data_IF_984860883430
#
_entry.id   IF_984860883430
#
_cell.length_a   1.000
_cell.length_b   1.000
_cell.length_c   1.000
_cell.angle_alpha   90.00
_cell.angle_beta   90.00
_cell.angle_gamma   90.00
#
_symmetry.space_group_name_H-M   'P 1'
#
loop_
_entity.id
_entity.type
_entity.pdbx_description
1 polymer ?
#
# COMPACT_ATOMS: atom_id res chain seq x y z
N UNK A 1 -26.35 -8.03 3.35
CA UNK A 1 -25.15 -7.01 2.88
C UNK A 1 -25.15 -6.72 2.03
N UNK A 2 -24.78 -5.39 1.44
CA UNK A 2 -25.04 -5.02 0.33
C UNK A 2 -23.83 -5.23 -0.62
N UNK A 3 -23.99 -6.22 -1.84
CA UNK A 3 -22.79 -6.29 -2.83
C UNK A 3 -22.01 -5.01 -3.14
N UNK A 4 -20.83 -4.64 -2.77
CA UNK A 4 -20.15 -3.65 -3.33
C UNK A 4 -19.82 -3.86 -4.68
N UNK A 5 -20.32 -2.42 -5.09
CA UNK A 5 -19.44 -2.48 -6.37
C UNK A 5 -17.37 -2.77 -6.37
N UNK A 6 -17.53 -3.16 -8.00
CA UNK A 6 -16.01 -3.31 -8.01
C UNK A 6 -15.03 -2.07 -7.84
N UNK A 7 -15.47 -1.15 -8.02
CA UNK A 7 -14.90 0.23 -7.47
C UNK A 7 -14.99 0.31 -6.28
N UNK A 8 -15.58 -0.22 -5.46
CA UNK A 8 -15.36 0.13 -3.85
C UNK A 8 -14.66 -1.41 -3.20
N UNK A 9 -14.48 -2.18 -3.94
CA UNK A 9 -13.53 -2.95 -3.91
C UNK A 9 -12.26 -3.26 -3.61
N UNK A 10 -12.40 -2.35 -5.04
CA UNK A 10 -10.22 -1.81 -5.56
C UNK A 10 -10.60 -0.94 -4.78
N UNK A 11 -11.34 -0.01 -4.00
CA UNK A 11 -10.85 1.23 -2.88
C UNK A 11 -10.66 0.76 -1.47
N UNK A 12 -11.34 -0.20 -1.27
CA UNK A 12 -11.24 -1.10 0.37
C UNK A 12 -10.27 -1.67 0.09
N UNK A 13 -9.63 -2.17 -0.89
CA UNK A 13 -8.17 -3.17 -1.04
C UNK A 13 -7.07 -2.08 -0.93
N UNK A 14 -6.95 -0.39 -1.09
CA UNK A 14 -6.16 0.11 -0.87
C UNK A 14 -5.35 0.17 0.29
N UNK A 15 -5.99 0.13 1.44
CA UNK A 15 -5.20 0.14 2.93
C UNK A 15 -4.37 -0.66 3.55
N UNK A 16 -5.06 -1.88 2.63
CA UNK A 16 -4.53 -3.30 3.20
C UNK A 16 -3.29 -3.48 2.09
N UNK A 17 -3.25 -2.80 0.98
CA UNK A 17 -1.82 -3.19 0.29
C UNK A 17 -1.94 -2.23 0.78
N UNK A 18 -1.28 -0.70 0.99
CA UNK A 18 -0.75 -0.02 1.27
C UNK A 18 0.23 -0.35 2.75
N UNK A 19 -0.15 -1.19 3.77
CA UNK A 19 0.22 -1.92 4.66
C UNK A 19 1.32 -3.05 4.48
N UNK A 20 0.84 -3.82 3.45
CA UNK A 20 1.69 -4.52 2.91
C UNK A 20 3.33 -4.18 2.51
N UNK A 21 2.64 -3.70 1.78
CA UNK A 21 3.73 -2.66 1.05
C UNK A 21 4.89 -2.29 2.04
N UNK A 22 4.16 -1.67 2.60
CA UNK A 22 5.56 -0.91 3.78
C UNK A 22 5.79 -2.36 4.77
N UNK A 23 5.27 -3.66 4.77
CA UNK A 23 5.63 -4.52 5.18
C UNK A 23 7.00 -4.58 4.62
N UNK A 24 6.63 -5.45 3.69
CA UNK A 24 7.76 -5.90 2.39
C UNK A 24 8.99 -4.70 2.21
N UNK A 25 8.59 -3.34 2.13
CA UNK A 25 9.68 -2.48 2.61
C UNK A 25 10.86 -2.51 3.91
N UNK A 26 9.96 -3.00 5.00
CA UNK A 26 10.70 -2.89 6.24
C UNK A 26 11.29 -4.75 6.32
N UNK A 27 10.37 -5.12 5.77
CA UNK A 27 11.53 -6.67 5.41
C UNK A 27 13.26 -6.79 5.22
N UNK A 28 13.00 -5.78 3.86
CA UNK A 28 13.76 -5.44 3.27
C UNK A 28 14.83 -4.78 3.42
N UNK A 29 14.77 -3.70 4.50
CA UNK A 29 15.40 -2.52 5.32
C UNK A 29 16.04 -3.31 6.80
N UNK A 30 15.37 -4.26 7.28
CA UNK A 30 15.89 -5.44 8.29
C UNK A 30 17.14 -5.16 8.04
N UNK A 31 18.17 -4.43 9.25
CA UNK A 31 19.08 -4.93 9.51
C UNK A 31 19.30 -6.54 9.73
N UNK A 32 20.02 -7.31 9.37
CA UNK A 32 19.71 -8.99 9.47
C UNK A 32 20.82 -8.45 11.12
N UNK A 33 19.92 -9.39 11.84
CA UNK A 33 20.20 -9.57 13.41
C UNK A 33 21.98 -10.16 13.62
N UNK A 34 22.45 -10.78 12.57
CA UNK A 34 23.57 -11.73 12.52
C UNK A 34 24.58 -10.88 11.91
N UNK A 35 24.61 -9.82 12.62
CA UNK A 35 26.28 -9.04 12.05
C UNK A 35 27.03 -10.25 12.43
N UNK A 36 28.12 -10.30 11.88
CA UNK A 36 29.80 -11.20 12.34
C UNK A 36 29.29 -12.91 11.91
N UNK A 37 28.18 -13.30 11.40
CA UNK A 37 27.86 -14.49 10.60
C UNK A 37 28.44 -14.75 9.40
N UNK A 38 29.29 -15.08 9.04
CA UNK A 38 29.41 -15.67 7.23
C UNK A 38 28.58 -16.57 6.85
N UNK A 39 27.50 -16.42 6.06
CA UNK A 39 26.76 -16.93 5.22
C UNK A 39 27.67 -18.16 4.36
N UNK A 40 27.17 -18.95 4.00
CA UNK A 40 27.71 -19.85 2.89
C UNK A 40 27.20 -19.76 1.62
N UNK A 41 27.72 -19.57 0.85
CA UNK A 41 27.36 -19.71 -1.14
C UNK A 41 25.80 -19.69 -0.81
N UNK A 42 25.41 -20.87 -0.77
CA UNK A 42 23.82 -21.61 -0.33
C UNK A 42 23.04 -20.29 -0.01
N UNK A 43 23.27 -20.13 0.95
CA UNK A 43 22.37 -19.68 2.14
C UNK A 43 22.15 -17.78 1.85
N UNK A 44 23.50 -17.25 1.12
CA UNK A 44 23.54 -15.96 0.32
C UNK A 44 22.62 -16.19 -0.92
N UNK A 45 22.54 -17.22 -1.73
CA UNK A 45 21.89 -17.09 -2.91
C UNK A 45 20.42 -17.44 -2.75
N UNK A 46 20.02 -17.82 -1.57
CA UNK A 46 18.74 -18.13 -0.74
C UNK A 46 18.17 -16.86 -0.67
N UNK A 47 19.02 -16.52 0.04
CA UNK A 47 18.43 -14.96 0.31
C UNK A 47 18.23 -13.99 -0.75
N UNK A 48 19.19 -14.16 -1.68
CA UNK A 48 19.36 -12.79 -2.70
C UNK A 48 17.83 -13.58 -3.72
N UNK A 49 17.56 -14.88 -3.89
CA UNK A 49 16.45 -15.40 -4.60
C UNK A 49 15.19 -14.64 -3.52
N UNK A 50 14.91 -15.02 -2.41
CA UNK A 50 13.90 -14.42 -1.33
C UNK A 50 13.86 -12.55 -1.78
N UNK A 51 15.04 -12.03 -1.45
CA UNK A 51 15.18 -10.56 -1.50
C UNK A 51 14.54 -10.31 -2.92
N UNK A 52 14.63 -10.71 -3.86
CA UNK A 52 14.12 -10.37 -5.53
C UNK A 52 12.39 -10.83 -5.62
N UNK A 53 11.95 -12.34 -5.25
CA UNK A 53 10.56 -12.29 -4.67
C UNK A 53 10.04 -11.34 -4.19
N UNK A 54 10.48 -10.59 -3.20
CA UNK A 54 9.91 -9.93 -2.26
C UNK A 54 9.60 -8.54 -2.99
N UNK A 55 10.58 -8.18 -3.46
CA UNK A 55 10.91 -6.86 -4.22
C UNK A 55 10.55 -7.24 -5.68
N UNK A 56 9.68 -7.95 -6.45
CA UNK A 56 9.21 -7.82 -7.15
C UNK A 56 7.68 -7.69 -6.79
N UNK A 57 7.00 -8.20 -5.88
CA UNK A 57 5.98 -8.15 -5.23
C UNK A 57 5.32 -7.05 -5.08
N UNK A 58 6.65 -6.05 -4.52
CA UNK A 58 6.32 -4.57 -3.79
C UNK A 58 6.06 -3.89 -4.86
N UNK A 59 6.77 -4.28 -6.17
CA UNK A 59 6.85 -3.34 -7.28
C UNK A 59 5.30 -3.61 -7.92
N UNK A 60 4.90 -4.79 -7.85
CA UNK A 60 3.62 -4.75 -8.24
C UNK A 60 2.76 -4.37 -7.66
N UNK A 61 2.59 -4.72 -6.17
CA UNK A 61 1.79 -3.56 -5.70
C UNK A 61 1.34 -1.89 -5.61
N UNK A 62 2.69 -1.53 -5.36
CA UNK A 62 2.90 -0.27 -5.84
C UNK A 62 2.31 0.49 -7.40
N UNK A 63 2.71 -0.73 -8.41
CA UNK A 63 2.38 -0.11 -9.63
C UNK A 63 0.42 -0.16 -9.55
N UNK A 64 0.05 -1.45 -8.80
CA UNK A 64 -1.34 -1.27 -8.71
C UNK A 64 -1.76 -0.26 -8.34
N UNK A 65 -1.33 0.65 -6.91
CA UNK A 65 -1.53 1.05 -6.27
C UNK A 65 -1.66 2.72 -7.16
N UNK A 66 -0.59 2.84 -7.71
CA UNK A 66 -0.37 3.97 -8.62
C UNK A 66 -1.22 4.25 -9.93
N UNK A 67 -1.59 2.59 -10.25
CA UNK A 67 -3.35 2.90 -11.31
C UNK A 67 -4.36 3.52 -10.43
N UNK A 68 -4.59 2.93 -8.90
CA UNK A 68 -5.68 3.48 -8.48
C UNK A 68 -5.80 4.44 -8.28
N UNK A 69 -4.52 4.99 -7.88
CA UNK A 69 -4.36 6.58 -7.48
C UNK A 69 -4.89 7.49 -8.70
N UNK A 70 -4.26 6.98 -10.07
CA UNK A 70 -4.23 8.03 -10.96
C UNK A 70 -5.56 8.12 -11.54
N UNK A 71 -6.63 6.93 -11.64
CA UNK A 71 -8.11 6.80 -11.25
C UNK A 71 -8.73 8.04 -10.68
N UNK A 72 -8.65 7.78 -9.56
CA UNK A 72 -8.82 8.98 -8.12
C UNK A 72 -8.81 10.45 -8.96
N UNK A 73 -7.49 10.64 -9.59
CA UNK A 73 -6.96 11.77 -10.07
C UNK A 73 -7.88 12.63 -11.17
N UNK A 74 -8.53 11.71 -11.67
CA UNK A 74 -9.57 11.61 -13.15
C UNK A 74 -10.77 12.05 -12.70
N UNK A 75 -11.20 12.15 -11.94
CA UNK A 75 -12.47 12.48 -11.19
C UNK A 75 -12.32 13.83 -11.23
N UNK A 76 -13.67 14.55 -12.02
CA UNK A 76 -13.11 16.10 -12.54
C UNK A 76 -13.98 16.94 -11.13
N UNK A 77 -14.91 16.55 -10.26
CA UNK A 77 -15.43 16.57 -9.22
C UNK A 77 -14.32 16.87 -7.74
N UNK A 78 -13.91 18.15 -7.67
CA UNK A 78 -12.55 18.41 -6.34
C UNK A 78 -13.21 17.73 -5.04
N UNK A 79 -14.31 17.91 -4.97
CA UNK A 79 -14.56 17.25 -3.17
C UNK A 79 -15.01 16.02 -3.49
N UNK A 80 -15.60 15.14 -4.22
CA UNK A 80 -15.68 13.94 -4.35
C UNK A 80 -14.34 13.26 -4.35
N UNK A 81 -13.19 13.57 -5.38
CA UNK A 81 -11.70 13.37 -5.39
C UNK A 81 -11.08 13.44 -3.65
N UNK A 82 -11.62 14.62 -2.91
CA UNK A 82 -10.94 14.79 -1.56
C UNK A 82 -11.63 13.86 -1.08
N UNK A 83 -12.93 13.36 -0.63
CA UNK A 83 -13.52 12.37 0.24
C UNK A 83 -13.31 11.37 -0.11
N UNK A 84 -12.96 10.61 -1.81
CA UNK A 84 -12.25 9.36 -1.99
C UNK A 84 -10.79 8.95 -1.10
N UNK A 85 -9.93 10.57 -1.36
CA UNK A 85 -8.64 10.30 -1.16
C UNK A 85 -8.62 9.68 0.22
N UNK A 86 -9.20 10.97 1.04
CA UNK A 86 -9.26 10.90 2.77
C UNK A 86 -10.02 9.73 3.10
N UNK A 87 -10.98 9.11 2.52
CA UNK A 87 -11.73 8.01 3.09
C UNK A 87 -10.55 6.59 2.66
N UNK A 88 -9.82 6.69 1.85
CA UNK A 88 -8.86 5.05 1.87
C UNK A 88 -7.74 5.84 1.88
N UNK A 89 -7.56 6.95 2.54
CA UNK A 89 -5.73 6.52 2.88
C UNK A 89 -4.90 7.33 1.60
N UNK A 90 -5.57 7.66 0.61
CA UNK A 90 -4.82 7.84 -0.54
C UNK A 90 -4.03 9.34 -0.64
N UNK A 91 -4.31 10.00 0.66
CA UNK A 91 -3.54 11.31 1.33
C UNK A 91 -2.93 10.92 2.40
N UNK A 92 -1.54 11.51 2.73
CA UNK A 92 -0.55 11.30 3.57
C UNK A 92 -0.12 9.64 3.81
N UNK A 93 -0.21 9.29 5.15
CA UNK A 93 0.39 8.43 5.57
C UNK A 93 -0.48 6.53 5.32
N UNK A 94 -1.51 7.00 4.74
CA UNK A 94 -2.14 5.95 4.24
C UNK A 94 -2.55 4.87 4.64
N UNK A 95 -3.14 4.79 6.26
CA UNK A 95 -2.74 3.79 7.37
C UNK A 95 -4.14 3.17 7.57
N UNK A 96 -4.53 4.09 7.52
CA UNK A 96 -6.49 3.38 8.21
C UNK A 96 -7.49 4.80 7.16
N UNK A 97 -8.27 3.66 6.80
CA UNK A 97 -9.49 4.45 6.14
C UNK A 97 -10.14 5.60 7.21
N UNK A 98 -10.29 6.56 6.47
CA UNK A 98 -10.91 7.95 7.39
C UNK A 98 -12.70 7.83 7.62
N UNK A 99 -13.05 7.69 8.62
CA UNK A 99 -14.55 7.61 9.20
C UNK A 99 -15.70 8.73 8.31
N UNK A 100 -16.47 8.78 7.77
CA UNK A 100 -17.35 9.46 6.87
C UNK A 100 -17.71 11.17 7.54
N UNK A 101 -17.59 10.48 9.57
CA UNK A 101 -17.86 11.91 10.01
C UNK A 101 -16.76 13.24 10.18
N UNK A 102 -15.61 12.16 10.03
CA UNK A 102 -14.17 13.32 10.24
C UNK A 102 -13.93 13.43 8.75
N UNK A 103 -14.21 12.89 7.84
CA UNK A 103 -14.06 13.70 6.58
C UNK A 103 -14.93 15.10 6.49
N UNK A 104 -16.13 14.75 6.64
CA UNK A 104 -17.19 16.11 6.85
C UNK A 104 -16.44 17.21 7.97
N UNK A 105 -15.95 16.77 8.60
CA UNK A 105 -15.37 17.91 9.85
C UNK A 105 -13.43 18.69 9.12
N UNK A 106 -13.28 17.64 8.19
CA UNK A 106 -12.08 18.51 7.40
C UNK A 106 -12.17 18.72 6.19
N UNK A 107 -13.18 18.80 5.64
CA UNK A 107 -14.11 19.20 4.81
C UNK A 107 -14.65 21.03 4.85
N UNK A 108 -15.05 21.03 6.32
CA UNK A 108 -15.46 22.47 6.53
C UNK A 108 -14.33 23.54 7.28
#
# INVERSE_FOLDING_TARGET
MADLSLAEILLDSLVPAQRLIRRLQAVLKAPLPYVGIRLSPEAKAARAAFQSVVQHDLDELTAQRGKCVALVKMIPDQTARTVIELRYGLVGSGYEKMPHFKIGEKLN
#
